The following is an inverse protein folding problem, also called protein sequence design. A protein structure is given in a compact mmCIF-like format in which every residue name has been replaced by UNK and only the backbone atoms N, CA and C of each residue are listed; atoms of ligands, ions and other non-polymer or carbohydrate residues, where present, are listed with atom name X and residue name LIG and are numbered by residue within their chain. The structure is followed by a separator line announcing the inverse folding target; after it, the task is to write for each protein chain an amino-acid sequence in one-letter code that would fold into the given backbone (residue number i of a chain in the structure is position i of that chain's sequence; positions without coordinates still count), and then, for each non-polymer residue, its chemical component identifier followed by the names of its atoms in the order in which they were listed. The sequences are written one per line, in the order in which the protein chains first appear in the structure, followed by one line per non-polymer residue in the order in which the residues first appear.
data_IF_283317030823
#
_entry.id   IF_283317030823
#
_cell.length_a   1.000
_cell.length_b   1.000
_cell.length_c   1.000
_cell.angle_alpha   90.00
_cell.angle_beta   90.00
_cell.angle_gamma   90.00
#
_symmetry.space_group_name_H-M   'P 1'
#
loop_
_entity.id
_entity.type
_entity.pdbx_description
1 polymer ?
#
# COMPACT_ATOMS: atom_id res chain seq x y z
N UNK A 1 -6.92 -14.34 -4.73
CA UNK A 1 -6.68 -13.00 -4.79
C UNK A 1 -6.59 -12.60 -3.42
N UNK A 2 -5.53 -11.44 -3.15
CA UNK A 2 -5.30 -10.97 -1.81
C UNK A 2 -5.94 -9.87 -1.19
N UNK A 3 -6.64 -9.30 -0.32
CA UNK A 3 -6.95 -8.64 0.41
C UNK A 3 -6.55 -8.52 1.65
N UNK A 4 -5.91 -7.09 1.96
CA UNK A 4 -5.41 -5.96 3.16
C UNK A 4 -6.28 -4.70 3.10
N UNK A 5 -6.06 -4.28 4.47
CA UNK A 5 -6.64 -2.73 3.92
C UNK A 5 -5.59 -2.04 4.24
N UNK A 6 -5.84 -0.94 3.68
CA UNK A 6 -5.07 0.03 3.59
C UNK A 6 -4.10 1.15 5.14
N UNK A 7 -4.59 0.15 6.11
CA UNK A 7 -4.11 0.69 7.49
C UNK A 7 -3.14 -0.66 8.37
N UNK A 8 -3.26 -2.30 7.37
CA UNK A 8 -2.41 -2.76 7.20
C UNK A 8 -1.03 -2.94 6.62
N UNK A 9 -1.72 -1.88 5.72
CA UNK A 9 0.07 -1.31 4.43
C UNK A 9 0.09 -0.23 4.91
N UNK A 10 0.02 0.72 6.23
CA UNK A 10 0.70 1.50 6.61
C UNK A 10 -0.09 3.03 6.28
N UNK A 11 -1.24 2.86 5.85
CA UNK A 11 -1.88 4.27 5.26
C UNK A 11 -2.64 4.62 6.57
N UNK A 12 -4.03 5.67 6.73
CA UNK A 12 -4.99 5.88 7.18
C UNK A 12 -5.89 5.48 7.94
N UNK A 13 -6.55 4.52 6.80
CA UNK A 13 -7.99 3.93 6.72
C UNK A 13 -8.18 2.62 7.01
N UNK A 14 -8.98 1.97 7.23
CA UNK A 14 -9.13 0.71 7.02
C UNK A 14 -10.39 0.20 5.62
N UNK A 15 -10.02 0.81 4.69
CA UNK A 15 -10.42 0.74 3.53
C UNK A 15 -9.85 -0.86 2.43
N UNK A 16 -10.70 -1.71 2.48
CA UNK A 16 -10.17 -3.08 1.93
C UNK A 16 -9.51 -2.74 0.49
N UNK A 17 -8.57 -2.95 0.36
CA UNK A 17 -7.86 -3.07 -1.18
C UNK A 17 -7.78 -4.86 -1.32
N UNK A 18 -8.05 -4.66 -2.31
CA UNK A 18 -7.48 -6.10 -3.58
C UNK A 18 -6.93 -5.91 -4.56
N UNK A 19 -5.92 -6.91 -4.95
CA UNK A 19 -4.91 -7.49 -6.03
C UNK A 19 -4.83 -9.02 -6.26
N UNK A 20 -4.47 -8.73 -7.35
CA UNK A 20 -3.72 -10.18 -7.72
C UNK A 20 -2.15 -10.18 -7.61
N UNK A 21 -1.39 -9.33 -7.63
CA UNK A 21 -0.41 -9.52 -7.31
C UNK A 21 0.10 -8.12 -6.36
N UNK A 22 1.43 -8.35 -5.61
CA UNK A 22 2.35 -7.20 -5.50
C UNK A 22 2.14 -5.51 -5.93
N UNK A 23 2.80 -6.24 -7.17
CA UNK A 23 2.69 -4.37 -8.36
C UNK A 23 0.85 -3.95 -8.61
N UNK A 24 0.12 -4.76 -8.18
CA UNK A 24 -1.50 -4.16 -8.46
C UNK A 24 -1.57 -3.70 -7.05
N UNK A 25 -1.04 -4.49 -6.19
CA UNK A 25 -1.31 -3.93 -4.87
C UNK A 25 -0.48 -2.32 -4.62
N UNK A 26 0.47 -2.30 -5.01
CA UNK A 26 1.47 -1.35 -4.88
C UNK A 26 0.04 0.13 -6.09
N UNK A 27 -0.02 -0.33 -6.84
CA UNK A 27 -0.95 0.47 -7.76
C UNK A 27 -2.19 1.08 -7.09
N UNK A 28 -2.91 0.40 -6.75
CA UNK A 28 -3.98 -0.31 -5.90
C UNK A 28 -4.45 1.13 -4.58
N UNK A 29 -3.26 0.75 -4.00
CA UNK A 29 -2.81 1.44 -2.54
C UNK A 29 -2.48 3.22 -3.25
N UNK A 30 -1.27 3.33 -3.92
CA UNK A 30 -1.19 4.29 -4.26
C UNK A 30 -1.78 5.61 -4.92
N UNK A 31 -2.95 4.76 -5.97
CA UNK A 31 -4.24 4.93 -6.08
C UNK A 31 -5.02 5.87 -5.00
N UNK A 32 -5.28 4.85 -4.22
CA UNK A 32 -5.94 5.09 -2.96
C UNK A 32 -5.45 6.42 -2.03
N UNK A 33 -4.30 6.56 -1.93
CA UNK A 33 -4.14 7.39 -0.99
C UNK A 33 -4.02 8.94 -2.02
N UNK A 34 -3.58 9.11 -2.94
CA UNK A 34 -3.67 10.27 -4.10
C UNK A 34 -4.60 10.41 -4.10
N UNK A 35 -6.10 9.56 -4.25
CA UNK A 35 -7.59 10.23 -4.15
C UNK A 35 -8.22 10.59 -2.75
N UNK A 36 -7.92 9.69 -1.69
CA UNK A 36 -8.64 10.00 -0.58
C UNK A 36 -7.68 10.25 0.53
N UNK A 37 -6.18 10.49 0.66
CA UNK A 37 -5.71 10.84 1.45
C UNK A 37 -4.40 11.54 0.87
N UNK A 38 -4.73 12.66 0.72
CA UNK A 38 -3.15 13.89 -0.41
C UNK A 38 -2.27 13.75 0.44
N UNK A 39 -2.27 14.49 1.88
CA UNK A 39 -1.19 14.12 2.97
C UNK A 39 -0.63 13.25 3.06
N UNK A 40 -0.80 11.65 3.17
CA UNK A 40 -0.72 10.74 2.71
C UNK A 40 0.32 10.59 1.61
N UNK A 41 -0.47 10.95 0.79
CA UNK A 41 -0.11 10.75 -0.77
C UNK A 41 1.53 11.89 -0.34
N UNK A 42 1.52 13.06 -0.28
CA UNK A 42 2.80 13.82 0.07
C UNK A 42 3.95 12.77 0.79
N UNK A 43 3.33 12.34 1.96
CA UNK A 43 4.39 11.93 2.93
C UNK A 43 4.81 10.89 2.49
N UNK A 44 3.95 10.01 1.30
CA UNK A 44 4.43 8.93 0.83
C UNK A 44 5.35 9.07 -0.51
N UNK A 45 5.17 10.09 -1.41
CA UNK A 45 6.09 10.54 -2.42
C UNK A 45 7.05 11.48 -1.56
N UNK A 46 7.94 11.97 -0.42
CA UNK A 46 8.43 12.21 0.21
C UNK A 46 9.51 10.82 0.19
N UNK A 47 8.67 10.11 1.45
CA UNK A 47 9.34 9.09 1.11
C UNK A 47 9.94 8.29 0.00
N UNK A 48 9.33 8.49 -0.97
CA UNK A 48 9.75 7.67 -1.99
C UNK A 48 10.50 7.67 -2.88
N UNK A 49 11.13 9.37 -2.84
CA UNK A 49 12.06 10.46 -3.30
C UNK A 49 13.15 9.79 -2.01
N UNK A 50 13.20 9.28 -1.10
CA UNK A 50 14.35 9.45 -0.37
C UNK A 50 14.63 7.61 -0.44
N UNK A 51 13.68 6.42 -0.34
CA UNK A 51 14.04 5.48 -0.77
C UNK A 51 12.55 4.61 -0.68
N UNK A 52 12.90 4.58 -2.47
CA UNK A 52 11.59 4.20 -2.99
C UNK A 52 11.29 2.80 -3.03
N UNK A 53 12.04 2.50 -2.51
CA UNK A 53 11.89 0.65 -1.84
C UNK A 53 11.67 0.12 -0.45
N UNK A 54 11.40 1.58 0.49
CA UNK A 54 11.20 0.75 1.86
C UNK A 54 9.90 1.16 2.12
N UNK A 55 8.92 1.31 1.49
CA UNK A 55 7.79 1.13 1.87
C UNK A 55 7.41 -0.05 1.53
N UNK A 56 8.17 -0.74 0.32
CA UNK A 56 7.87 -2.21 -0.29
C UNK A 56 8.73 -3.35 0.82
N UNK A 57 10.20 -2.88 1.32
CA UNK A 57 10.97 -3.58 2.49
C UNK A 57 9.76 -3.72 3.41
N UNK A 58 8.64 -3.12 3.98
CA UNK A 58 8.05 -3.20 5.41
C UNK A 58 6.74 -4.06 4.69
N UNK A 59 6.01 -3.90 3.58
CA UNK A 59 4.81 -4.13 3.64
C UNK A 59 4.77 -5.95 2.14
N UNK A 60 5.83 -5.61 1.75
CA UNK A 60 5.66 -6.93 1.05
C UNK A 60 5.35 -8.12 1.44
N UNK A 61 6.41 -8.07 2.73
CA UNK A 61 6.31 -9.47 3.10
C UNK A 61 5.14 -9.82 4.24
N UNK A 62 4.47 -8.67 4.84
CA UNK A 62 2.81 -8.91 5.45
C UNK A 62 2.14 -9.13 4.16
N UNK A 63 1.98 -8.95 2.78
CA UNK A 63 1.32 -9.18 1.86
C UNK A 63 1.46 -10.66 1.33
N UNK A 64 3.04 -10.91 1.27
CA UNK A 64 3.23 -12.51 1.04
C UNK A 64 2.88 -13.48 1.92
N UNK A 65 2.84 -12.87 3.50
CA UNK A 65 2.12 -13.22 4.67
C UNK A 65 0.54 -13.32 4.64
N UNK A 66 0.31 -12.63 3.64
CA UNK A 66 -1.41 -12.77 3.80
C UNK A 66 -2.01 -14.17 2.77
N UNK A 67 -3.05 -14.75 3.34
CA UNK A 67 -3.10 -16.07 2.64
C UNK A 67 -4.46 -15.25 1.89
N UNK A 68 -4.46 -16.03 0.45
CA UNK A 68 -4.95 -15.63 -0.55
C UNK A 68 -6.61 -15.93 -0.24
N UNK A 69 -7.62 -14.95 -0.58
CA UNK A 69 -9.08 -14.83 -0.45
C UNK A 69 -9.85 -15.36 -1.78
#
# INVERSE_FOLDING_TARGET
MKTMTCKSLGGPCEQKLSAGSWDEMVQTMTKHVMEKHPETAKAMEKMHNEDPKRWGRETKPKWEATPET
#
